data_IF_865320972924
#
_entry.id   IF_865320972924
#
_cell.length_a   1.000
_cell.length_b   1.000
_cell.length_c   1.000
_cell.angle_alpha   90.00
_cell.angle_beta   90.00
_cell.angle_gamma   90.00
#
_symmetry.space_group_name_H-M   'P 1'
#
loop_
_entity.id
_entity.type
_entity.pdbx_description
1 polymer ?
#
# COMPACT_ATOMS: atom_id res chain seq x y z
N UNK A 1 -7.60 -9.93 20.35
CA UNK A 1 -7.47 -8.76 19.79
C UNK A 1 -7.54 -8.69 17.99
N UNK A 2 -8.86 -8.71 17.74
CA UNK A 2 -9.80 -9.88 16.73
C UNK A 2 -8.65 -9.43 14.97
N UNK A 3 -8.59 -10.16 14.25
CA UNK A 3 -8.22 -10.39 13.27
C UNK A 3 -8.86 -9.43 12.15
N UNK A 4 -8.37 -8.30 12.14
CA UNK A 4 -8.52 -7.20 11.78
C UNK A 4 -8.18 -6.46 10.47
N UNK A 5 -6.76 -7.87 10.44
CA UNK A 5 -5.92 -7.26 9.35
C UNK A 5 -5.64 -7.39 8.08
N UNK A 6 -6.19 -7.83 7.24
CA UNK A 6 -6.46 -8.43 5.69
C UNK A 6 -6.80 -7.26 5.53
N UNK A 7 -6.30 -6.55 4.30
CA UNK A 7 -7.20 -5.44 3.37
C UNK A 7 -7.65 -6.26 2.25
N UNK A 8 -8.73 -5.06 2.31
CA UNK A 8 -9.73 -6.04 0.79
C UNK A 8 -9.12 -6.00 -0.40
N UNK A 9 -9.35 -7.50 -1.08
CA UNK A 9 -8.79 -7.83 -2.10
C UNK A 9 -10.51 -8.16 -2.99
N UNK A 10 -10.59 -7.95 -3.49
CA UNK A 10 -12.36 -8.10 -4.56
C UNK A 10 -11.92 -9.17 -5.78
N UNK A 11 -13.26 -9.33 -6.00
CA UNK A 11 -13.38 -10.22 -7.28
C UNK A 11 -13.42 -8.86 -8.62
N UNK A 12 -13.41 -9.44 -9.53
CA UNK A 12 -13.36 -9.04 -10.81
C UNK A 12 -14.75 -8.29 -11.00
N UNK A 13 -15.67 -8.93 -10.55
CA UNK A 13 -17.32 -8.52 -10.63
C UNK A 13 -17.82 -7.79 -10.13
N UNK A 14 -16.74 -7.46 -8.75
CA UNK A 14 -17.38 -6.05 -7.75
C UNK A 14 -17.54 -5.15 -8.33
N UNK A 15 -18.84 -4.52 -7.94
CA UNK A 15 -19.27 -2.98 -8.22
C UNK A 15 -18.55 -2.13 -7.89
N UNK A 16 -18.33 -1.22 -8.90
CA UNK A 16 -17.35 -0.01 -7.98
C UNK A 16 -17.59 0.58 -6.92
N UNK A 17 -19.57 0.98 -6.61
CA UNK A 17 -19.78 1.62 -5.73
C UNK A 17 -19.73 0.65 -4.44
N UNK A 18 -19.67 -0.29 -4.57
CA UNK A 18 -19.73 -1.56 -3.46
C UNK A 18 -17.40 -1.63 -2.42
N UNK A 19 -17.23 -1.88 -3.90
CA UNK A 19 -15.56 -1.72 -3.99
C UNK A 19 -15.71 -0.19 -2.81
N UNK A 20 -15.99 0.85 -3.59
CA UNK A 20 -15.39 1.80 -2.66
C UNK A 20 -15.94 2.18 -1.36
N UNK A 21 -17.20 1.92 -1.38
CA UNK A 21 -17.84 2.07 -0.22
C UNK A 21 -17.09 0.75 0.88
N UNK A 22 -16.19 -0.38 0.49
CA UNK A 22 -15.44 -1.58 1.19
C UNK A 22 -14.56 -0.35 1.70
N UNK A 23 -13.59 0.09 0.73
CA UNK A 23 -12.28 0.98 0.44
C UNK A 23 -12.67 2.01 2.06
N UNK A 24 -13.59 2.80 1.91
CA UNK A 24 -13.79 3.51 3.04
C UNK A 24 -14.20 3.23 4.29
N UNK A 25 -14.51 2.23 4.43
CA UNK A 25 -15.07 1.70 5.63
C UNK A 25 -13.46 0.98 6.28
N UNK A 26 -12.33 0.58 5.53
CA UNK A 26 -11.43 0.32 5.52
C UNK A 26 -10.63 1.53 6.31
N UNK A 27 -11.14 2.31 6.14
CA UNK A 27 -10.34 4.00 5.94
C UNK A 27 -9.12 4.17 5.14
N UNK A 28 -9.32 3.42 4.00
CA UNK A 28 -8.31 3.24 2.52
C UNK A 28 -8.22 4.49 2.19
N UNK A 29 -7.34 5.29 1.97
CA UNK A 29 -7.36 6.70 0.80
C UNK A 29 -7.39 7.90 1.66
N UNK A 30 -7.87 9.33 0.86
CA UNK A 30 -7.64 10.28 1.29
C UNK A 30 -9.08 11.02 0.79
N UNK A 31 -10.04 9.97 0.79
CA UNK A 31 -11.50 10.29 0.47
C UNK A 31 -11.56 10.74 -1.27
N UNK A 32 -10.61 10.45 -1.94
CA UNK A 32 -10.96 9.99 -3.21
C UNK A 32 -11.02 8.60 -3.62
N UNK A 33 -11.77 8.91 -4.88
CA UNK A 33 -11.95 7.39 -5.60
C UNK A 33 -10.36 6.53 -5.42
N UNK A 34 -10.52 5.22 -5.00
CA UNK A 34 -9.58 4.30 -5.33
C UNK A 34 -9.53 3.46 -6.97
N UNK A 35 -8.88 2.56 -7.30
CA UNK A 35 -9.14 1.42 -8.25
C UNK A 35 -8.95 0.38 -7.38
N UNK A 36 -10.44 -0.14 -7.26
CA UNK A 36 -10.80 -1.66 -6.65
C UNK A 36 -9.12 -2.10 -6.66
N UNK A 37 -8.37 -3.07 -5.58
CA UNK A 37 -7.47 -3.87 -5.51
C UNK A 37 -8.28 -5.33 -5.86
N UNK A 38 -7.90 -5.91 -7.07
CA UNK A 38 -7.98 -7.04 -6.71
C UNK A 38 -7.16 -8.29 -7.48
N UNK A 39 -7.61 -9.69 -6.88
CA UNK A 39 -6.42 -10.65 -6.92
C UNK A 39 -5.25 -10.79 -8.44
N UNK A 40 -6.22 -10.00 -10.32
CA UNK A 40 -5.35 -10.29 -10.85
C UNK A 40 -4.90 -8.45 -11.06
N UNK A 41 -4.70 -7.18 -10.55
CA UNK A 41 -4.11 -6.40 -10.53
C UNK A 41 -3.07 -6.35 -9.75
N UNK A 42 -3.19 -7.07 -8.49
CA UNK A 42 -2.35 -7.08 -7.65
C UNK A 42 -0.81 -8.40 -7.99
N UNK A 43 -1.14 -9.76 -9.26
CA UNK A 43 -0.82 -9.99 -9.91
C UNK A 43 0.17 -9.87 -10.67
N UNK A 44 -0.51 -8.88 -11.70
CA UNK A 44 0.14 -7.99 -12.44
C UNK A 44 0.71 -7.17 -11.93
N UNK A 45 0.91 -6.31 -11.00
CA UNK A 45 1.69 -5.46 -9.79
C UNK A 45 2.92 -6.15 -9.86
N UNK A 46 2.96 -7.42 -9.34
CA UNK A 46 4.04 -7.98 -8.87
C UNK A 46 4.64 -9.11 -9.60
N UNK A 47 4.65 -9.03 -11.39
CA UNK A 47 5.07 -9.61 -12.30
C UNK A 47 6.36 -9.54 -12.49
N UNK A 48 7.23 -10.31 -12.14
CA UNK A 48 8.89 -10.30 -12.22
C UNK A 48 9.34 -10.06 -10.79
N UNK A 49 8.45 -10.27 -10.03
CA UNK A 49 9.47 -9.81 -8.55
C UNK A 49 9.16 -10.78 -8.17
N UNK A 50 10.81 -11.53 -8.15
CA UNK A 50 11.00 -12.59 -7.15
C UNK A 50 11.09 -13.06 -6.30
N UNK A 51 10.86 -12.21 -5.18
CA UNK A 51 9.99 -12.36 -3.81
C UNK A 51 9.39 -11.19 -3.55
N UNK A 52 8.32 -11.40 -3.23
CA UNK A 52 7.23 -9.91 -3.01
C UNK A 52 7.39 -10.28 -1.37
N UNK A 53 7.69 -10.89 -0.22
CA UNK A 53 7.38 -11.49 1.06
C UNK A 53 8.46 -10.62 1.16
N UNK A 54 9.75 -10.34 0.87
CA UNK A 54 11.10 -9.12 1.38
C UNK A 54 10.78 -8.75 1.75
N UNK A 55 10.94 -8.25 3.22
CA UNK A 55 10.82 -6.68 3.99
C UNK A 55 12.25 -6.25 3.75
N UNK A 56 12.58 -4.93 3.58
CA UNK A 56 13.69 -4.10 3.51
C UNK A 56 13.52 -3.46 4.23
N UNK A 57 12.77 -3.45 5.82
CA UNK A 57 12.80 -2.28 6.43
C UNK A 57 11.19 -2.57 7.40
N UNK A 58 11.07 -1.56 8.30
CA UNK A 58 9.65 -0.90 9.04
C UNK A 58 9.61 0.45 8.74
N UNK A 59 8.26 0.51 8.25
CA UNK A 59 8.02 1.54 7.98
C UNK A 59 7.41 2.25 9.10
N UNK A 60 7.78 3.52 9.79
CA UNK A 60 6.90 4.16 10.64
C UNK A 60 5.66 5.11 9.73
N UNK A 61 4.94 5.19 10.93
CA UNK A 61 4.51 4.88 12.30
C UNK A 61 3.70 4.29 12.68
N UNK A 62 3.05 3.37 12.14
CA UNK A 62 3.17 1.76 12.06
C UNK A 62 3.42 0.79 12.55
N UNK A 63 5.29 1.07 11.50
CA UNK A 63 6.16 -0.03 11.73
C UNK A 63 5.94 -0.99 11.27
N UNK A 64 5.08 -1.24 9.77
CA UNK A 64 4.81 -2.32 8.96
C UNK A 64 6.00 -2.58 8.04
N UNK A 65 6.02 -3.87 7.66
CA UNK A 65 7.31 -4.37 7.04
C UNK A 65 6.92 -4.00 5.25
N UNK A 66 7.89 -3.53 4.95
CA UNK A 66 8.12 -2.74 3.12
C UNK A 66 8.62 -3.76 2.73
N UNK A 67 7.40 -4.61 2.45
CA UNK A 67 7.49 -5.67 1.45
C UNK A 67 7.05 -4.79 -0.14
N UNK A 68 7.97 -5.23 -1.28
CA UNK A 68 7.27 -5.08 -2.32
C UNK A 68 5.60 -5.69 -2.73
N UNK A 69 5.05 -6.86 -1.81
CA UNK A 69 3.52 -6.92 -1.79
C UNK A 69 2.93 -5.95 -1.08
N UNK A 70 3.06 -5.24 -0.03
CA UNK A 70 2.84 -4.54 0.27
C UNK A 70 2.39 -2.74 -0.20
N UNK A 71 4.02 -2.62 -0.98
CA UNK A 71 3.88 -1.52 -2.15
C UNK A 71 3.04 -1.62 -3.28
N UNK A 72 2.83 -3.08 -3.91
CA UNK A 72 1.92 -3.25 -5.13
C UNK A 72 0.16 -3.09 -4.34
N UNK A 73 -0.18 -3.30 -3.65
CA UNK A 73 -1.22 -2.96 -3.07
C UNK A 73 -1.22 -1.67 -3.28
N UNK A 74 -0.63 -0.98 -2.78
CA UNK A 74 -0.73 0.61 -2.55
C UNK A 74 -0.60 1.68 -3.52
N UNK A 75 -0.04 1.03 -4.52
CA UNK A 75 0.36 1.49 -6.35
C UNK A 75 -1.12 1.02 -7.00
N UNK A 76 -1.49 -0.21 -6.74
CA UNK A 76 -3.03 -0.53 -6.62
C UNK A 76 -4.18 0.32 -6.46
N UNK A 77 -4.03 0.48 -5.44
CA UNK A 77 -5.10 1.27 -5.08
C UNK A 77 -4.97 3.01 -5.85
N UNK A 78 -3.66 2.81 -5.97
CA UNK A 78 -3.40 4.45 -6.51
C UNK A 78 -3.62 4.66 -8.03
N UNK A 79 -3.54 3.61 -8.56
CA UNK A 79 -4.31 3.33 -9.82
C UNK A 79 -2.67 3.55 -10.62
N UNK A 80 -1.29 3.35 -9.96
CA UNK A 80 -0.05 2.89 -10.99
C UNK A 80 -0.43 2.07 -11.67
N UNK A 81 0.69 1.89 -12.66
CA UNK A 81 0.79 1.15 -13.27
C UNK A 81 2.56 -0.27 -13.25
N UNK A 82 2.15 -1.13 -13.34
CA UNK A 82 3.53 -2.74 -13.24
C UNK A 82 4.86 -1.71 -13.07
N UNK A 83 5.11 -1.24 -14.23
CA UNK A 83 6.89 -0.45 -14.18
C UNK A 83 7.22 0.45 -13.24
N UNK A 84 5.93 1.12 -12.62
CA UNK A 84 6.29 2.08 -11.64
C UNK A 84 6.47 1.35 -10.30
N UNK A 85 5.55 0.49 -9.78
CA UNK A 85 6.15 -0.52 -8.51
C UNK A 85 7.59 -0.45 -8.07
N UNK A 86 8.81 -0.82 -8.98
CA UNK A 86 10.25 -0.60 -8.60
C UNK A 86 10.79 0.79 -8.30
N UNK A 87 9.90 1.35 -8.90
CA UNK A 87 10.62 3.29 -8.68
C UNK A 87 9.99 3.40 -7.46
N UNK A 88 8.50 3.25 -6.73
CA UNK A 88 7.48 3.55 -5.34
C UNK A 88 8.52 2.88 -4.30
N UNK A 89 8.89 1.52 -4.51
CA UNK A 89 9.31 0.62 -3.86
C UNK A 89 10.92 1.37 -3.20
N UNK A 90 11.30 1.83 -4.44
CA UNK A 90 13.11 2.42 -3.71
C UNK A 90 12.73 4.07 -3.88
N UNK A 91 12.24 4.50 -3.89
CA UNK A 91 11.44 5.94 -3.16
C UNK A 91 11.32 5.47 -1.53
N UNK A 92 10.65 4.90 -0.99
CA UNK A 92 10.28 4.61 0.04
C UNK A 92 11.43 3.97 0.68
N UNK A 93 11.96 2.75 0.28
CA UNK A 93 13.23 2.37 1.28
C UNK A 93 14.48 3.74 1.26
N UNK A 94 14.40 4.54 0.48
CA UNK A 94 15.18 6.25 0.54
C UNK A 94 14.63 6.64 1.94
N UNK A 95 13.25 6.94 2.01
CA UNK A 95 13.39 7.77 3.05
C UNK A 95 12.93 7.10 4.42
N UNK A 96 13.78 5.53 4.59
CA UNK A 96 14.27 4.78 5.35
C UNK A 96 15.53 5.30 5.57
N UNK A 97 15.80 6.00 5.32
CA UNK A 97 17.26 6.25 5.79
C UNK A 97 17.13 7.27 6.69
N UNK A 98 18.41 7.21 7.65
CA UNK A 98 18.11 7.94 9.28
C UNK A 98 18.02 9.31 9.02
N UNK A 99 18.77 10.11 8.01
CA UNK A 99 18.99 11.31 7.60
C UNK A 99 17.72 11.90 7.26
N UNK A 100 16.66 11.79 6.98
CA UNK A 100 15.01 11.82 6.10
C UNK A 100 14.60 12.40 6.77
N UNK A 101 15.03 11.43 8.71
CA UNK A 101 13.73 11.30 9.92
C UNK A 101 12.29 11.58 9.16
N UNK A 102 11.95 9.78 8.45
CA UNK A 102 10.57 9.98 8.13
C UNK A 102 9.58 9.95 9.33
N UNK A 103 9.91 9.36 10.03
CA UNK A 103 8.73 9.23 11.44
C UNK A 103 8.57 11.01 11.80
N UNK A 104 9.52 11.62 11.93
CA UNK A 104 9.05 13.28 12.06
C UNK A 104 8.61 13.61 11.24
N UNK A 105 8.80 13.65 9.83
CA UNK A 105 7.81 14.07 8.80
C UNK A 105 6.80 13.72 9.08
N UNK A 106 6.36 12.85 9.24
CA UNK A 106 4.75 11.58 9.05
C UNK A 106 3.97 12.26 10.77
N UNK A 107 4.30 12.69 11.42
CA UNK A 107 4.15 13.16 12.50
C UNK A 107 3.89 14.75 13.35
N UNK A 108 3.53 15.05 11.79
CA UNK A 108 3.38 16.81 11.15
C UNK A 108 2.10 16.60 10.85
N UNK A 109 1.21 17.93 11.02
CA UNK A 109 -0.28 17.99 10.86
C UNK A 109 -0.42 18.11 8.83
N UNK A 110 0.72 18.05 8.23
CA UNK A 110 0.62 18.21 6.88
C UNK A 110 1.18 17.13 5.78
N UNK A 111 2.13 15.90 6.40
CA UNK A 111 2.06 15.34 5.45
C UNK A 111 0.75 14.01 4.93
N UNK A 112 0.98 13.63 3.65
CA UNK A 112 0.01 12.64 3.43
C UNK A 112 0.73 11.43 4.25
N UNK A 113 -0.28 10.75 4.90
CA UNK A 113 0.77 9.44 5.70
C UNK A 113 0.52 7.73 4.98
N UNK A 114 1.32 7.59 4.12
CA UNK A 114 1.74 6.05 3.88
C UNK A 114 1.52 5.04 4.71
N UNK A 115 0.35 4.52 5.18
CA UNK A 115 0.68 3.22 6.61
C UNK A 115 0.51 1.91 5.75
N UNK A 116 1.59 1.17 6.15
CA UNK A 116 1.61 -0.54 5.58
C UNK A 116 1.01 -1.14 6.62
N UNK A 117 0.18 -1.87 6.46
CA UNK A 117 -0.83 -2.83 6.85
C UNK A 117 -0.51 -4.47 6.62
N UNK A 118 -0.04 -5.06 7.36
CA UNK A 118 -0.31 -7.06 6.90
C UNK A 118 -1.08 -6.96 5.96
N UNK A 119 -1.06 -8.06 5.18
CA UNK A 119 -1.30 -8.32 3.50
C UNK A 119 -1.11 -10.19 3.89
#
# INVERSE_FOLDING_TARGET
MADQDALPVFAETVRWEDAQSALAAHELGDGLPLVPPTARRLEEMLDGVADPARSHGLVPPLFGDLTARAVAYNCVLAGCRPPELPVVLSAVQACLEPCFNLLGVLTTTGAPVVGLGNL
#
